data_IF_873253767710
#
_entry.id   IF_873253767710
#
_cell.length_a   1.000
_cell.length_b   1.000
_cell.length_c   1.000
_cell.angle_alpha   90.00
_cell.angle_beta   90.00
_cell.angle_gamma   90.00
#
_symmetry.space_group_name_H-M   'P 1'
#
loop_
_entity.id
_entity.type
_entity.pdbx_description
1 polymer ?
#
# COMPACT_ATOMS: atom_id res chain seq x y z
N UNK A 1 23.44 36.25 18.46
CA UNK A 1 23.26 36.59 16.35
C UNK A 1 24.19 35.62 16.08
N UNK A 2 23.38 34.59 16.07
CA UNK A 2 24.50 32.69 15.50
C UNK A 2 24.84 32.83 14.33
N UNK A 3 26.01 32.33 14.15
CA UNK A 3 26.42 32.04 12.50
C UNK A 3 25.41 32.09 11.53
N UNK A 4 25.12 32.06 10.46
CA UNK A 4 24.89 31.52 9.17
C UNK A 4 24.82 30.11 9.22
N UNK A 5 23.75 29.39 9.39
CA UNK A 5 24.15 27.40 9.26
C UNK A 5 24.65 27.34 7.77
N UNK A 6 25.59 26.57 7.91
CA UNK A 6 25.78 26.39 6.87
C UNK A 6 25.11 25.53 6.00
N UNK A 7 24.81 25.11 4.91
CA UNK A 7 24.51 24.07 4.25
C UNK A 7 25.05 22.54 5.00
N UNK A 8 24.32 21.59 5.04
CA UNK A 8 24.25 20.30 6.17
C UNK A 8 25.81 19.55 5.12
N UNK A 9 25.68 19.49 4.10
CA UNK A 9 26.55 18.47 3.59
C UNK A 9 27.89 18.57 2.56
N UNK A 10 28.56 18.16 2.42
CA UNK A 10 29.69 18.36 1.51
C UNK A 10 29.71 18.11 0.24
N UNK A 11 30.61 18.22 -1.19
CA UNK A 11 30.15 18.22 -2.32
C UNK A 11 30.45 16.25 -2.52
N UNK A 12 31.33 16.41 -1.39
CA UNK A 12 31.75 14.87 -1.86
C UNK A 12 30.44 14.05 -1.55
N UNK A 13 29.54 13.76 -0.23
CA UNK A 13 28.90 13.51 0.43
C UNK A 13 27.26 13.78 -0.72
N UNK A 14 27.30 14.71 -1.76
CA UNK A 14 26.49 14.73 -2.37
C UNK A 14 26.66 14.02 -3.71
N UNK A 15 27.97 13.99 -3.96
CA UNK A 15 28.28 13.22 -5.37
C UNK A 15 28.40 11.44 -4.83
N UNK A 16 28.86 10.85 -3.51
CA UNK A 16 28.64 9.18 -3.16
C UNK A 16 26.86 9.34 -3.47
N UNK A 17 25.72 10.24 -2.86
CA UNK A 17 24.57 9.86 -2.93
C UNK A 17 23.90 10.50 -4.04
N UNK A 18 24.69 10.04 -5.36
CA UNK A 18 24.29 10.47 -6.67
C UNK A 18 23.51 11.84 -6.97
N UNK A 19 23.62 12.62 -6.25
CA UNK A 19 22.89 13.92 -5.99
C UNK A 19 23.71 15.07 -6.26
N UNK A 20 24.43 15.34 -7.66
CA UNK A 20 25.68 15.86 -8.47
C UNK A 20 25.76 15.35 -9.68
N UNK A 21 25.54 16.28 -10.38
CA UNK A 21 25.47 16.38 -11.76
C UNK A 21 24.07 16.65 -12.96
N UNK A 22 24.07 16.30 -13.94
CA UNK A 22 23.17 16.46 -15.10
C UNK A 22 22.02 15.42 -14.71
N UNK A 23 22.35 14.50 -14.07
CA UNK A 23 21.61 12.93 -14.02
C UNK A 23 20.49 13.34 -13.19
N UNK A 24 20.84 14.79 -11.89
CA UNK A 24 19.76 15.02 -10.93
C UNK A 24 18.41 15.54 -11.63
N UNK A 25 17.30 15.12 -10.87
CA UNK A 25 16.14 15.77 -11.49
C UNK A 25 15.76 17.16 -11.11
N UNK A 26 15.59 17.70 -11.87
CA UNK A 26 15.09 19.33 -11.67
C UNK A 26 14.48 19.89 -10.20
N UNK A 27 13.84 18.64 -9.50
CA UNK A 27 12.80 18.96 -8.45
C UNK A 27 13.94 18.45 -7.03
N UNK A 28 14.31 17.71 -7.94
CA UNK A 28 15.58 17.57 -6.28
C UNK A 28 17.08 18.76 -6.47
N UNK A 29 16.99 18.79 -7.34
CA UNK A 29 17.94 20.25 -7.97
C UNK A 29 17.47 21.95 -7.39
N UNK A 30 16.27 21.83 -7.49
CA UNK A 30 15.25 22.91 -6.35
C UNK A 30 15.43 23.11 -5.10
N UNK A 31 15.10 21.83 -4.71
CA UNK A 31 15.29 21.78 -3.25
C UNK A 31 16.55 21.67 -2.41
N UNK A 32 17.55 21.17 -3.12
CA UNK A 32 19.14 21.58 -2.83
C UNK A 32 19.36 22.91 -2.67
N UNK A 33 19.01 23.86 -4.10
CA UNK A 33 19.27 25.25 -4.44
C UNK A 33 18.81 26.06 -3.08
N UNK A 34 17.25 25.56 -2.76
CA UNK A 34 16.56 26.14 -1.70
C UNK A 34 17.34 26.01 -0.01
N UNK A 35 17.98 24.71 -0.03
CA UNK A 35 18.64 24.13 1.07
C UNK A 35 19.93 24.47 1.54
N UNK A 36 20.33 25.09 0.11
CA UNK A 36 21.78 26.06 0.00
C UNK A 36 21.61 27.85 0.39
N UNK A 37 20.18 27.99 -0.45
CA UNK A 37 20.33 29.96 -0.57
C UNK A 37 19.00 29.73 1.13
N UNK A 38 18.48 29.02 1.90
CA UNK A 38 17.94 29.08 2.77
C UNK A 38 17.94 28.11 4.16
N UNK A 39 19.37 27.59 4.27
CA UNK A 39 19.65 26.71 5.57
C UNK A 39 18.24 26.47 6.99
N UNK A 40 17.74 27.40 7.04
CA UNK A 40 17.10 27.73 8.18
C UNK A 40 15.50 26.91 7.93
N UNK A 41 15.25 27.02 6.66
CA UNK A 41 13.91 26.54 6.34
C UNK A 41 13.60 25.31 5.80
N UNK A 42 14.33 24.43 5.57
CA UNK A 42 14.50 22.97 5.49
C UNK A 42 15.89 22.22 6.14
N UNK A 43 15.56 21.16 6.69
CA UNK A 43 16.35 20.04 7.62
C UNK A 43 16.42 18.88 7.17
N UNK A 44 16.53 18.57 5.69
CA UNK A 44 16.34 17.07 5.15
C UNK A 44 17.56 16.36 5.03
N UNK A 45 17.31 15.06 5.15
CA UNK A 45 18.34 13.92 5.19
C UNK A 45 18.58 13.84 3.78
N UNK A 46 20.02 13.36 3.69
CA UNK A 46 20.34 13.00 2.34
C UNK A 46 19.54 11.88 1.59
N UNK A 47 19.00 10.76 2.77
CA UNK A 47 17.78 9.89 1.83
C UNK A 47 16.90 10.49 1.63
N UNK A 48 16.40 11.69 2.46
CA UNK A 48 15.13 11.75 1.73
C UNK A 48 15.14 12.96 0.36
N UNK A 49 16.65 13.50 -0.25
CA UNK A 49 16.93 14.47 -1.02
C UNK A 49 17.15 12.95 -2.08
N UNK A 50 17.64 12.18 -2.14
CA UNK A 50 17.70 10.43 -3.33
C UNK A 50 16.16 9.98 -3.19
N UNK A 51 15.28 10.28 -2.03
CA UNK A 51 14.24 9.75 -2.48
C UNK A 51 12.73 10.72 -3.50
N UNK A 52 13.44 12.17 -3.39
CA UNK A 52 12.10 13.48 -3.88
C UNK A 52 13.07 12.82 -5.51
N UNK A 53 14.57 12.77 -5.71
CA UNK A 53 15.12 12.52 -6.98
C UNK A 53 14.42 11.57 -7.82
N UNK A 54 14.71 10.02 -7.20
CA UNK A 54 14.11 8.81 -7.63
C UNK A 54 12.55 8.82 -7.99
N UNK A 55 11.66 9.84 -7.41
CA UNK A 55 10.56 10.11 -7.58
C UNK A 55 10.38 10.75 -8.78
N UNK A 56 10.63 12.25 -8.85
CA UNK A 56 10.74 12.85 -10.34
C UNK A 56 11.34 12.32 -11.06
N UNK A 57 12.83 11.15 -11.27
CA UNK A 57 13.17 10.70 -12.29
C UNK A 57 12.17 9.60 -12.76
N UNK A 58 11.28 8.77 -12.08
CA UNK A 58 10.21 8.00 -12.29
C UNK A 58 9.27 8.57 -13.27
N UNK A 59 9.16 9.68 -12.41
CA UNK A 59 7.96 10.67 -13.14
C UNK A 59 7.96 10.95 -14.51
N UNK A 60 9.19 11.62 -14.35
CA UNK A 60 9.28 11.89 -16.48
C UNK A 60 9.99 11.27 -16.96
N UNK A 61 10.23 9.59 -16.72
CA UNK A 61 10.29 8.50 -17.43
C UNK A 61 9.37 7.65 -17.98
N UNK A 62 8.04 8.02 -17.53
CA UNK A 62 6.94 7.65 -18.15
C UNK A 62 6.57 8.75 -19.33
N UNK A 63 7.06 9.90 -19.51
CA UNK A 63 6.19 11.05 -20.72
C UNK A 63 6.91 10.18 -22.15
N UNK A 64 8.08 8.94 -22.27
CA UNK A 64 8.46 8.58 -23.28
C UNK A 64 7.71 7.23 -23.55
N UNK A 65 6.92 6.88 -23.78
CA UNK A 65 6.23 5.77 -24.85
C UNK A 65 6.89 5.32 -25.56
N UNK A 66 7.54 4.54 -25.83
CA UNK A 66 7.38 3.72 -27.31
C UNK A 66 6.54 2.33 -27.87
N UNK A 67 6.20 2.98 -28.54
CA UNK A 67 5.20 2.47 -29.61
C UNK A 67 6.02 0.82 -29.88
N UNK A 68 5.74 0.13 -29.27
CA UNK A 68 5.48 -1.09 -29.59
C UNK A 68 4.67 -1.86 -30.19
N UNK A 69 4.11 -2.32 -31.27
CA UNK A 69 3.26 -3.05 -31.84
C UNK A 69 3.94 -4.43 -31.95
N UNK A 70 3.56 -5.06 -30.61
CA UNK A 70 2.76 -6.66 -31.44
C UNK A 70 2.01 -7.54 -30.08
N UNK A 71 1.15 -7.05 -29.95
CA UNK A 71 -0.24 -7.64 -29.42
C UNK A 71 -0.69 -8.74 -30.29
N UNK A 72 -1.14 -9.82 -29.61
CA UNK A 72 -1.95 -10.97 -30.33
C UNK A 72 -3.41 -10.73 -29.90
N UNK A 73 -4.23 -10.90 -31.39
CA UNK A 73 -5.30 -10.63 -31.61
C UNK A 73 -6.05 -11.26 -30.60
N UNK A 74 -6.51 -10.03 -29.44
CA UNK A 74 -8.07 -10.92 -28.41
C UNK A 74 -9.24 -10.57 -29.26
N UNK A 75 -9.34 -12.05 -30.17
CA UNK A 75 -10.76 -12.15 -31.29
C UNK A 75 -10.87 -13.46 -31.25
N UNK A 76 -10.96 -14.65 -29.89
CA UNK A 76 -11.41 -15.50 -30.44
C UNK A 76 -12.38 -15.76 -28.06
N UNK A 77 -13.24 -15.70 -28.17
CA UNK A 77 -13.86 -16.29 -27.22
C UNK A 77 -13.91 -17.78 -27.42
N UNK A 78 -13.65 -18.55 -26.66
CA UNK A 78 -14.04 -20.49 -27.08
C UNK A 78 -15.70 -20.31 -25.71
N UNK A 79 -16.68 -20.68 -26.37
CA UNK A 79 -17.52 -20.65 -25.40
C UNK A 79 -17.01 -21.91 -24.46
N UNK A 80 -17.31 -22.12 -22.88
CA UNK A 80 -17.24 -22.92 -22.17
C UNK A 80 -17.81 -24.34 -22.37
N UNK A 81 -16.95 -25.16 -23.17
CA UNK A 81 -17.92 -26.88 -23.05
C UNK A 81 -17.45 -26.72 -21.51
N UNK A 82 -19.05 -27.74 -21.34
CA UNK A 82 -19.20 -28.00 -19.92
C UNK A 82 -18.48 -29.24 -19.78
N UNK A 83 -17.16 -29.23 -19.19
CA UNK A 83 -16.72 -30.41 -18.15
C UNK A 83 -16.94 -29.71 -16.56
N UNK A 84 -17.79 -30.01 -15.85
CA UNK A 84 -18.15 -29.64 -14.84
C UNK A 84 -17.41 -30.01 -13.69
N UNK A 85 -16.27 -29.27 -13.58
CA UNK A 85 -15.66 -29.33 -11.87
C UNK A 85 -15.89 -28.22 -11.54
N UNK A 86 -17.17 -28.22 -10.69
CA UNK A 86 -17.59 -26.73 -9.98
C UNK A 86 -16.82 -26.54 -8.62
N UNK A 87 -15.92 -25.44 -9.18
CA UNK A 87 -14.81 -24.85 -8.07
C UNK A 87 -15.50 -24.21 -7.53
N UNK A 88 -15.78 -24.74 -6.13
CA UNK A 88 -16.67 -23.86 -4.92
C UNK A 88 -15.98 -22.77 -4.69
N UNK A 89 -16.35 -21.64 -4.74
CA UNK A 89 -15.85 -20.54 -4.69
C UNK A 89 -16.36 -19.93 -2.76
N UNK A 90 -15.17 -20.23 -2.71
CA UNK A 90 -15.09 -19.90 -0.84
C UNK A 90 -16.25 -18.70 -0.69
N UNK A 91 -16.77 -19.50 0.26
CA UNK A 91 -17.35 -18.14 1.16
C UNK A 91 -16.74 -16.50 1.10
N UNK A 92 -16.16 -16.89 1.95
CA UNK A 92 -15.12 -15.58 2.29
C UNK A 92 -13.93 -15.10 1.32
N UNK A 93 -14.17 -15.28 -0.13
CA UNK A 93 -13.78 -15.00 -1.73
C UNK A 93 -14.73 -13.43 -1.62
N UNK A 94 -13.94 -12.62 -1.72
CA UNK A 94 -14.40 -11.21 -2.08
C UNK A 94 -14.93 -10.79 -3.92
N UNK A 95 -16.10 -10.26 -4.05
CA UNK A 95 -16.42 -10.17 -5.31
C UNK A 95 -15.37 -10.04 -6.26
N UNK A 96 -15.03 -9.84 -7.88
CA UNK A 96 -13.97 -9.74 -8.48
C UNK A 96 -13.52 -8.36 -8.57
N UNK A 97 -14.84 -7.23 -8.45
CA UNK A 97 -14.78 -5.98 -8.35
C UNK A 97 -14.70 -5.17 -7.45
N UNK A 98 -14.33 -5.57 -5.98
CA UNK A 98 -14.14 -5.59 -4.65
C UNK A 98 -12.53 -5.61 -5.28
N UNK A 99 -12.00 -6.40 -5.13
CA UNK A 99 -10.57 -7.71 -5.19
C UNK A 99 -9.73 -6.19 -5.90
N UNK A 100 -10.44 -5.91 -7.52
CA UNK A 100 -9.64 -4.76 -8.00
C UNK A 100 -10.07 -3.23 -7.86
N UNK A 101 -10.97 -3.00 -6.72
CA UNK A 101 -10.93 -1.68 -6.15
C UNK A 101 -10.95 -1.30 -5.10
N UNK A 102 -10.75 -2.29 -4.40
CA UNK A 102 -11.13 -1.77 -2.71
C UNK A 102 -9.84 -0.59 -2.00
N UNK A 103 -8.86 -0.94 -2.62
CA UNK A 103 -7.77 0.18 -2.51
C UNK A 103 -7.57 1.39 -3.33
N UNK A 104 -8.55 1.72 -4.47
CA UNK A 104 -8.81 2.35 -5.22
C UNK A 104 -7.89 3.91 -4.19
N UNK A 105 -6.97 5.08 -4.97
CA UNK A 105 -6.21 5.89 -4.66
C UNK A 105 -5.32 5.74 -3.71
N UNK A 106 -4.66 4.74 -3.36
CA UNK A 106 -3.24 4.45 -2.15
C UNK A 106 -2.42 4.51 -3.15
N UNK A 107 -2.04 3.95 -4.66
CA UNK A 107 -1.22 3.91 -5.08
C UNK A 107 -1.75 5.13 -6.72
N UNK A 108 -0.50 5.73 -7.31
CA UNK A 108 -0.86 6.39 -8.58
C UNK A 108 -1.47 5.37 -9.68
N UNK A 109 -1.71 5.86 -10.63
CA UNK A 109 -2.56 4.78 -12.09
C UNK A 109 -2.93 3.57 -11.78
N UNK A 110 -3.76 3.19 -10.62
CA UNK A 110 -4.18 2.21 -10.50
C UNK A 110 -3.32 0.92 -9.70
N UNK A 111 -2.15 1.34 -9.92
CA UNK A 111 -0.91 -0.15 -8.94
C UNK A 111 -1.37 -0.38 -7.47
N UNK A 112 -2.55 -0.39 -7.01
CA UNK A 112 -2.95 -0.47 -5.89
C UNK A 112 -3.13 -1.95 -5.73
N UNK A 113 -2.46 -2.31 -4.35
CA UNK A 113 -2.96 -4.13 -4.35
C UNK A 113 -4.01 -4.46 -4.30
N UNK A 114 -4.31 -6.06 -5.03
CA UNK A 114 -5.42 -6.47 -4.65
C UNK A 114 -6.13 -6.73 -3.19
N UNK A 115 -7.01 -6.80 -3.13
CA UNK A 115 -7.76 -7.33 -1.60
C UNK A 115 -7.97 -8.94 -2.17
N UNK A 116 -7.46 -9.38 -0.60
CA UNK A 116 -7.50 -10.86 -0.69
C UNK A 116 -8.79 -11.36 -0.40
N UNK A 117 -8.55 -10.60 1.14
CA UNK A 117 -9.52 -10.67 2.33
C UNK A 117 -9.85 -10.08 3.27
N UNK A 118 -11.10 -9.81 3.89
CA UNK A 118 -10.96 -9.12 5.18
C UNK A 118 -12.20 -9.23 5.98
N UNK A 119 -11.84 -9.44 7.81
CA UNK A 119 -12.81 -9.77 8.35
C UNK A 119 -14.16 -9.18 8.49
N UNK A 120 -14.13 -7.81 8.43
CA UNK A 120 -15.91 -7.51 8.06
C UNK A 120 -16.67 -7.21 6.85
N UNK A 121 -15.92 -8.25 6.27
CA UNK A 121 -16.92 -8.84 5.01
C UNK A 121 -18.20 -8.67 5.09
N UNK A 122 -19.17 -9.26 5.71
CA UNK A 122 -20.25 -9.84 5.98
C UNK A 122 -20.87 -8.48 6.87
N UNK A 123 -20.44 -7.87 7.45
CA UNK A 123 -20.84 -6.69 8.26
C UNK A 123 -21.17 -5.36 7.93
N UNK A 124 -19.89 -5.29 6.42
CA UNK A 124 -19.52 -3.95 5.95
C UNK A 124 -19.54 -4.43 4.67
N UNK A 125 -20.67 -4.32 3.90
CA UNK A 125 -20.92 -4.53 2.47
C UNK A 125 -19.84 -3.34 1.76
N UNK A 126 -19.28 -4.15 0.50
CA UNK A 126 -18.77 -3.08 -0.34
C UNK A 126 -19.48 -1.98 -0.93
N UNK A 127 -19.49 -0.98 -1.23
CA UNK A 127 -20.59 -0.34 -2.46
C UNK A 127 -19.77 -0.44 -3.43
N UNK A 128 -21.34 -0.76 -4.09
CA UNK A 128 -21.08 -0.80 -6.16
C UNK A 128 -21.21 0.81 -6.81
N UNK A 129 -20.82 1.64 -7.09
CA UNK A 129 -21.12 3.00 -7.74
C UNK A 129 -22.09 2.60 -8.22
N UNK A 130 -23.13 3.69 -8.25
CA UNK A 130 -24.90 3.00 -9.15
C UNK A 130 -24.96 4.70 -10.19
N UNK A 131 -25.58 4.20 -11.02
CA UNK A 131 -25.86 5.90 -11.76
C UNK A 131 -24.23 6.51 -13.12
N UNK A 132 -24.80 6.95 -13.56
CA UNK A 132 -23.90 7.67 -14.96
C UNK A 132 -22.22 8.53 -14.17
N UNK A 133 -22.89 9.24 -13.01
CA UNK A 133 -21.88 10.03 -12.38
C UNK A 133 -20.78 9.46 -10.85
N UNK A 134 -21.45 8.51 -10.71
CA UNK A 134 -21.00 7.45 -9.54
C UNK A 134 -19.65 7.47 -9.62
N UNK A 135 -18.95 7.97 -8.31
CA UNK A 135 -17.32 8.00 -7.82
C UNK A 135 -16.88 6.82 -7.27
N UNK A 136 -16.15 6.17 -7.46
CA UNK A 136 -15.33 5.25 -6.92
C UNK A 136 -14.44 5.82 -5.36
N UNK A 137 -14.98 5.74 -4.36
CA UNK A 137 -14.23 6.24 -3.09
C UNK A 137 -12.84 5.97 -3.10
N UNK A 138 -12.14 7.26 -2.99
CA UNK A 138 -10.48 6.63 -2.79
C UNK A 138 -10.03 6.97 -1.45
N UNK A 139 -9.15 6.37 -1.12
CA UNK A 139 -8.21 5.90 -0.18
C UNK A 139 -7.10 6.32 0.19
N UNK A 140 -6.59 6.95 1.19
CA UNK A 140 -5.20 7.18 1.83
C UNK A 140 -4.42 6.41 2.90
N UNK A 141 -3.87 5.81 3.00
CA UNK A 141 -3.50 4.83 4.38
C UNK A 141 -2.96 6.32 5.23
N UNK A 142 -3.43 5.83 6.47
CA UNK A 142 -2.59 6.30 7.66
C UNK A 142 -1.88 5.61 8.70
N UNK A 143 -1.19 5.80 9.23
CA UNK A 143 -0.75 5.43 10.69
C UNK A 143 -1.45 4.82 11.60
N UNK A 144 -1.39 4.09 12.60
CA UNK A 144 -2.02 4.07 13.88
C UNK A 144 -1.26 4.47 14.99
N UNK A 145 -2.17 5.64 15.71
CA UNK A 145 -1.26 6.21 16.68
C UNK A 145 -2.55 6.48 17.58
N UNK A 146 -1.75 6.25 18.99
CA UNK A 146 -2.73 6.73 20.10
C UNK A 146 -4.06 5.75 20.53
N UNK A 147 -4.04 4.51 20.38
CA UNK A 147 -5.50 3.34 19.62
C UNK A 147 -4.58 2.45 21.37
N UNK A 148 -5.12 1.67 21.35
CA UNK A 148 -5.00 0.66 22.40
C UNK A 148 -4.08 -0.41 21.91
N UNK A 149 -4.52 -0.34 20.46
CA UNK A 149 -3.31 -1.20 19.67
C UNK A 149 -1.66 -0.80 20.04
N UNK A 150 -1.87 0.12 19.89
CA UNK A 150 0.05 1.01 20.07
C UNK A 150 0.30 0.33 21.53
N UNK A 151 -0.37 0.23 22.61
CA UNK A 151 0.00 -0.28 23.35
C UNK A 151 0.68 -1.56 23.90
N UNK A 152 0.08 -2.80 23.29
CA UNK A 152 0.07 -4.18 22.98
C UNK A 152 1.00 -4.81 22.25
N UNK A 153 1.65 -3.39 21.33
CA UNK A 153 1.78 -4.14 19.76
C UNK A 153 2.74 -4.88 19.56
N UNK A 154 4.23 -4.69 20.41
CA UNK A 154 5.23 -5.54 20.80
C UNK A 154 5.10 -6.47 21.58
N UNK A 155 4.11 -6.99 21.85
CA UNK A 155 3.90 -8.32 22.41
C UNK A 155 2.71 -9.31 21.37
N UNK A 156 1.52 -8.35 20.64
CA UNK A 156 0.83 -9.40 19.89
C UNK A 156 1.29 -9.23 18.42
N UNK A 157 2.03 -8.14 17.79
CA UNK A 157 2.90 -8.15 16.73
C UNK A 157 3.32 -9.19 16.45
N UNK A 158 4.18 -9.49 17.07
CA UNK A 158 5.07 -11.24 17.20
C UNK A 158 4.23 -12.31 17.03
N UNK A 159 3.35 -12.72 18.03
CA UNK A 159 2.62 -13.53 18.04
C UNK A 159 1.33 -13.86 16.61
N UNK A 160 1.01 -12.36 16.27
CA UNK A 160 0.19 -12.70 15.19
C UNK A 160 0.86 -13.28 13.73
N UNK A 161 2.59 -12.98 13.99
CA UNK A 161 3.58 -13.14 12.74
C UNK A 161 3.31 -14.43 13.00
N UNK A 162 3.71 -14.87 14.21
CA UNK A 162 3.98 -16.29 14.81
C UNK A 162 2.38 -17.33 13.86
N UNK A 163 1.07 -16.73 14.24
CA UNK A 163 0.20 -17.21 13.90
C UNK A 163 -0.17 -17.45 12.01
N UNK A 164 0.27 -16.65 11.48
CA UNK A 164 0.06 -16.40 9.95
C UNK A 164 1.53 -17.68 9.32
N UNK A 165 2.28 -17.59 10.26
CA UNK A 165 3.77 -18.61 9.79
C UNK A 165 3.19 -20.02 10.04
N UNK A 166 2.67 -20.57 11.26
CA UNK A 166 2.46 -21.95 11.60
C UNK A 166 0.79 -22.20 10.51
N UNK A 167 0.23 -21.37 9.46
CA UNK A 167 -0.31 -21.80 8.52
C UNK A 167 -0.01 -22.12 7.23
N UNK A 168 1.72 -21.70 7.30
CA UNK A 168 2.42 -21.97 6.10
C UNK A 168 2.21 -20.64 5.15
N UNK A 169 1.51 -19.74 5.53
CA UNK A 169 1.34 -18.42 4.83
C UNK A 169 2.47 -17.55 4.26
N UNK A 170 2.92 -17.52 2.80
CA UNK A 170 3.89 -16.49 2.96
C UNK A 170 3.89 -15.25 2.67
N UNK A 171 4.01 -14.60 3.80
CA UNK A 171 3.65 -13.25 3.30
C UNK A 171 5.32 -12.30 3.65
N UNK A 172 4.80 -11.16 2.97
CA UNK A 172 5.50 -9.90 2.80
C UNK A 172 5.65 -8.95 4.26
N UNK A 173 4.37 -8.12 4.22
CA UNK A 173 4.36 -7.45 5.47
C UNK A 173 3.38 -7.53 6.42
N UNK A 174 3.27 -6.98 7.58
CA UNK A 174 2.18 -7.50 8.69
C UNK A 174 2.27 -5.97 9.40
N UNK A 175 1.48 -4.70 9.22
CA UNK A 175 1.54 -3.74 9.55
C UNK A 175 0.07 -3.09 10.25
N UNK A 176 -0.03 -2.19 11.40
CA UNK A 176 -1.07 -1.66 11.43
C UNK A 176 -1.49 -0.36 10.72
N UNK A 177 -2.78 -0.20 10.41
CA UNK A 177 -2.86 1.04 9.37
C UNK A 177 -4.03 1.52 9.75
N UNK A 178 -4.54 2.63 9.18
CA UNK A 178 -5.89 2.88 8.92
C UNK A 178 -6.22 3.49 7.80
N UNK A 179 -7.15 3.48 6.95
CA UNK A 179 -7.60 4.22 5.91
C UNK A 179 -8.70 5.53 6.58
N UNK A 180 -8.24 6.99 5.60
CA UNK A 180 -9.19 7.64 5.18
C UNK A 180 -9.71 7.57 4.01
N UNK A 181 -11.00 7.43 3.97
CA UNK A 181 -12.31 7.34 2.55
C UNK A 181 -12.43 8.70 2.05
N UNK A 182 -12.02 9.07 1.22
CA UNK A 182 -12.76 10.00 0.69
C UNK A 182 -14.65 9.69 0.00
N UNK A 183 -15.46 10.39 0.26
CA UNK A 183 -16.87 9.87 -0.65
C UNK A 183 -16.83 11.32 -1.85
N UNK A 184 -18.20 11.15 -2.23
CA UNK A 184 -18.59 12.14 -3.32
C UNK A 184 -18.01 13.13 -3.32
N UNK A 185 -18.71 13.42 -1.76
CA UNK A 185 -18.55 15.38 -1.42
C UNK A 185 -17.18 15.36 -0.57
N UNK A 186 -16.14 14.80 -0.82
CA UNK A 186 -15.16 14.85 -0.45
C UNK A 186 -14.92 14.72 1.23
N UNK A 187 -16.07 14.02 1.77
CA UNK A 187 -16.39 14.06 3.28
C UNK A 187 -15.43 12.82 3.98
N UNK A 188 -14.40 13.27 4.19
CA UNK A 188 -13.20 12.48 4.90
C UNK A 188 -13.97 11.23 6.01
N UNK A 189 -13.78 10.24 5.82
CA UNK A 189 -14.61 8.81 7.08
C UNK A 189 -13.29 7.97 7.47
N UNK A 190 -12.66 8.48 8.47
CA UNK A 190 -11.50 7.80 9.63
C UNK A 190 -11.77 6.36 9.60
N UNK A 191 -11.41 4.94 8.57
CA UNK A 191 -11.89 3.91 9.25
C UNK A 191 -11.37 3.45 10.51
N UNK A 192 -11.77 1.99 10.74
CA UNK A 192 -11.00 1.23 11.55
C UNK A 192 -9.83 1.19 11.84
N UNK A 193 -8.67 0.75 13.32
CA UNK A 193 -7.71 0.01 13.38
C UNK A 193 -7.47 -1.32 12.51
N UNK A 194 -6.66 -1.36 11.08
CA UNK A 194 -6.43 -2.61 10.18
C UNK A 194 -5.19 -2.89 10.70
N UNK A 195 -5.50 -4.45 10.83
CA UNK A 195 -4.37 -5.82 10.75
C UNK A 195 -3.83 -5.68 9.16
N UNK A 196 -3.11 -4.76 8.55
CA UNK A 196 -3.07 -5.28 7.38
C UNK A 196 -2.20 -5.66 6.65
N UNK A 197 -2.19 -6.81 6.08
CA UNK A 197 -1.28 -8.26 6.15
C UNK A 197 -1.33 -8.54 4.50
N UNK A 198 0.38 -8.00 4.10
CA UNK A 198 0.64 -8.17 2.56
C UNK A 198 0.86 -10.04 2.45
N UNK A 199 0.51 -10.46 1.03
CA UNK A 199 0.91 -11.85 0.91
C UNK A 199 1.53 -11.81 -0.31
N UNK A 200 2.21 -13.21 -1.15
CA UNK A 200 2.56 -12.95 -2.32
C UNK A 200 1.33 -13.78 -3.04
N UNK A 201 1.29 -13.16 -4.67
CA UNK A 201 -0.52 -13.71 -5.15
C UNK A 201 -0.36 -15.20 -5.21
N UNK A 202 -1.47 -15.67 -5.08
CA UNK A 202 -1.40 -17.27 -4.82
C UNK A 202 -0.95 -18.07 -3.72
N UNK A 203 -0.56 -17.15 -2.90
CA UNK A 203 0.34 -18.00 -1.61
C UNK A 203 -0.75 -18.28 -0.17
N UNK A 204 -1.74 -17.93 -0.70
CA UNK A 204 -3.00 -18.20 0.30
C UNK A 204 -4.09 -18.22 -0.07
N UNK A 205 -5.35 -18.53 0.82
CA UNK A 205 -6.82 -18.63 -0.01
C UNK A 205 -7.60 -17.59 0.68
N UNK A 206 -8.68 -17.54 0.26
CA UNK A 206 -9.72 -16.51 1.23
C UNK A 206 -10.00 -17.19 2.92
N UNK A 207 -10.35 -18.79 2.71
CA UNK A 207 -10.31 -19.74 3.72
C UNK A 207 -9.37 -19.49 4.31
N UNK A 208 -8.01 -19.51 4.11
CA UNK A 208 -6.94 -19.57 4.74
C UNK A 208 -6.80 -17.94 5.77
N UNK A 209 -7.04 -17.01 5.32
CA UNK A 209 -6.99 -15.76 5.77
C UNK A 209 -7.87 -15.57 6.47
N UNK A 210 -9.44 -16.36 6.14
CA UNK A 210 -10.52 -16.43 7.32
C UNK A 210 -10.03 -16.51 8.41
N UNK A 211 -9.59 -18.21 8.37
CA UNK A 211 -9.19 -18.75 9.67
C UNK A 211 -7.96 -18.04 10.59
N UNK A 212 -7.06 -17.44 10.11
CA UNK A 212 -6.08 -16.82 10.41
C UNK A 212 -6.40 -15.88 11.34
N UNK A 213 -7.56 -15.13 10.46
CA UNK A 213 -7.85 -13.35 10.74
C UNK A 213 -8.56 -13.93 11.83
N UNK A 214 -9.32 -14.76 12.57
CA UNK A 214 -10.46 -15.38 13.21
C UNK A 214 -9.69 -15.43 14.75
N UNK A 215 -8.36 -16.47 14.51
CA UNK A 215 -7.21 -16.41 15.53
C UNK A 215 -6.76 -14.74 15.54
N UNK A 216 -6.30 -14.10 15.32
CA UNK A 216 -5.65 -12.83 15.22
C UNK A 216 -6.77 -11.67 16.13
N UNK A 217 -8.06 -11.98 15.38
CA UNK A 217 -9.10 -11.09 16.78
C UNK A 217 -9.46 -11.82 17.80
N UNK A 218 -9.40 -12.80 18.06
CA UNK A 218 -9.38 -13.73 19.43
C UNK A 218 -8.31 -13.06 20.59
N UNK A 219 -7.14 -12.82 20.23
CA UNK A 219 -5.48 -12.60 20.47
C UNK A 219 -6.06 -11.11 21.14
N UNK A 220 -6.59 -9.84 20.05
CA UNK A 220 -6.14 -8.88 20.06
C UNK A 220 -7.56 -8.29 21.37
N UNK A 221 -8.41 -9.22 21.29
CA UNK A 221 -9.50 -8.98 21.97
C UNK A 221 -9.18 -9.23 23.61
N UNK A 222 -8.26 -10.36 23.76
CA UNK A 222 -7.83 -10.96 25.25
C UNK A 222 -6.57 -9.96 25.59
N UNK A 223 -6.23 -9.32 24.74
CA UNK A 223 -5.34 -8.12 24.87
C UNK A 223 -5.81 -6.89 25.23
N UNK A 224 -7.30 -6.81 25.02
CA UNK A 224 -7.99 -5.57 25.63
C UNK A 224 -7.88 -4.19 23.87
N UNK A 225 -7.47 -4.92 23.06
CA UNK A 225 -7.96 -4.79 21.72
C UNK A 225 -9.36 -4.68 20.99
N UNK A 226 -10.12 -3.78 20.80
CA UNK A 226 -11.79 -4.08 20.00
C UNK A 226 -11.45 -3.38 18.80
N UNK A 227 -12.61 -3.53 17.96
CA UNK A 227 -12.67 -2.59 16.82
C UNK A 227 -11.45 -2.33 15.65
N UNK A 228 -11.07 -3.46 15.77
CA UNK A 228 -9.95 -4.23 14.76
C UNK A 228 -10.65 -4.87 13.10
N UNK A 229 -10.04 -4.62 12.17
CA UNK A 229 -10.07 -5.24 11.15
C UNK A 229 -9.02 -5.71 10.42
N UNK A 230 -8.83 -6.94 9.87
CA UNK A 230 -8.08 -7.79 9.54
C UNK A 230 -8.28 -7.86 7.96
N UNK A 231 -7.36 -7.12 7.43
CA UNK A 231 -7.53 -6.99 5.85
C UNK A 231 -5.95 -7.69 5.33
N UNK A 232 -6.50 -8.30 4.03
CA UNK A 232 -5.12 -9.40 3.42
C UNK A 232 -5.21 -8.70 2.43
N UNK A 233 -4.16 -8.37 1.39
CA UNK A 233 -3.94 -7.84 0.17
C UNK A 233 -2.89 -8.80 -0.61
N UNK A 234 -2.57 -8.88 -1.58
CA UNK A 234 -1.78 -9.61 -2.82
C UNK A 234 -0.74 -8.71 -2.90
N UNK A 235 0.51 -8.56 -2.74
CA UNK A 235 1.92 -7.45 -2.73
C UNK A 235 2.74 -8.64 -3.08
N UNK A 236 3.39 -8.26 -4.26
CA UNK A 236 4.86 -8.50 -4.97
C UNK A 236 5.84 -7.51 -4.25
N UNK A 237 7.01 -7.87 -3.51
CA UNK A 237 8.03 -7.47 -2.95
C UNK A 237 8.88 -7.26 -4.12
N UNK A 238 9.03 -5.87 -4.87
CA UNK A 238 10.55 -5.26 -5.17
C UNK A 238 11.07 -4.83 -4.76
N UNK A 239 12.83 -5.49 -4.75
CA UNK A 239 13.90 -4.70 -4.06
C UNK A 239 14.34 -3.56 -5.28
N UNK A 240 14.18 -2.36 -4.46
CA UNK A 240 15.00 -1.14 -5.23
C UNK A 240 16.55 -1.47 -5.31
N UNK A 241 16.84 -1.22 -6.49
CA UNK A 241 18.76 -1.16 -6.25
C UNK A 241 18.87 -0.15 -5.54
N UNK A 242 19.39 -0.18 -4.68
CA UNK A 242 19.78 0.81 -3.85
C UNK A 242 21.36 0.80 -4.27
#
# INVERSE_FOLDING_TARGET
>A
MDPPQAFPFTDEEMAAAGLLGDDVSQAAQQVIATMRAHPELLKLSLFTLQCIDYTAKRNSSISSVPTLRDGPDLSALPLPSQDSDATVISAYAVSEYERITYYNGIAGDGDHPYLLYRSDLFTNPFPKPKGRFAHLPTKSVRGVFNTSLNKVWDTVGPQIRNMVKDRNVRYSSINPARFIIYGEDDAETLGPVVIWIAVYPGSTSPDTAHEVSQDILALLVENGVEDVVVEWRQAVVSRLAG
#
